data_IF_201940906371
#
_entry.id   IF_201940906371
#
_cell.length_a   1.000
_cell.length_b   1.000
_cell.length_c   1.000
_cell.angle_alpha   90.00
_cell.angle_beta   90.00
_cell.angle_gamma   90.00
#
_symmetry.space_group_name_H-M   'P 1'
#
loop_
_entity.id
_entity.type
_entity.pdbx_description
1 polymer ?
#
# COMPACT_ATOMS: atom_id res chain seq x y z
N UNK A 1 13.42 -9.00 3.89
CA UNK A 1 12.79 -7.72 3.86
C UNK A 1 12.12 -7.01 5.33
N UNK A 2 11.95 -8.40 6.42
CA UNK A 2 11.78 -7.85 7.66
C UNK A 2 13.03 -6.94 8.37
N UNK A 3 13.96 -6.89 8.40
CA UNK A 3 15.15 -5.92 8.60
C UNK A 3 15.00 -4.40 8.32
N UNK A 4 14.79 -4.74 6.69
CA UNK A 4 14.39 -3.65 5.74
C UNK A 4 12.89 -2.75 6.46
N UNK A 5 12.61 -3.52 6.65
CA UNK A 5 11.11 -3.01 6.96
C UNK A 5 11.34 -2.34 8.82
N UNK A 6 11.86 -2.99 9.86
CA UNK A 6 12.43 -2.49 10.85
C UNK A 6 13.05 -1.57 10.72
N UNK A 7 14.17 -1.70 9.90
CA UNK A 7 14.96 -0.53 9.94
C UNK A 7 14.58 0.98 9.19
N UNK A 8 13.58 0.65 8.66
CA UNK A 8 12.88 2.43 7.69
C UNK A 8 11.88 2.71 8.99
N UNK A 9 11.21 1.37 9.36
CA UNK A 9 10.42 2.49 10.55
C UNK A 9 10.86 2.31 11.71
N UNK A 10 12.38 2.57 12.05
CA UNK A 10 12.43 2.72 13.39
C UNK A 10 12.09 4.68 13.21
N UNK A 11 11.36 4.43 14.81
CA UNK A 11 11.39 6.08 15.19
C UNK A 11 10.14 6.34 14.62
N UNK A 12 9.39 6.02 13.56
CA UNK A 12 7.86 6.07 12.89
C UNK A 12 6.98 5.72 14.28
N UNK A 13 5.50 6.34 14.27
CA UNK A 13 4.47 5.78 15.06
C UNK A 13 3.80 4.94 14.11
N UNK A 14 3.71 5.19 13.06
CA UNK A 14 2.97 4.25 12.05
C UNK A 14 4.21 4.22 10.52
N UNK A 15 3.65 2.75 10.02
CA UNK A 15 4.32 2.35 8.63
C UNK A 15 3.35 1.89 7.74
N UNK A 16 3.21 2.98 6.98
CA UNK A 16 2.40 2.26 5.51
C UNK A 16 2.89 1.82 4.76
N UNK A 17 2.52 0.39 4.18
CA UNK A 17 3.01 -0.35 3.08
C UNK A 17 2.34 -0.23 1.67
N UNK A 18 1.99 0.11 0.45
CA UNK A 18 1.69 0.28 -0.76
C UNK A 18 2.14 -1.49 -1.39
N UNK A 19 1.57 -1.86 -1.92
CA UNK A 19 0.80 -3.18 -2.90
C UNK A 19 1.06 -2.55 -4.14
N UNK A 20 2.33 -3.03 -5.03
CA UNK A 20 2.64 -2.56 -6.68
C UNK A 20 2.07 -3.20 -7.61
N UNK A 21 1.11 -4.06 -7.61
CA UNK A 21 0.13 -4.34 -8.67
C UNK A 21 -1.14 -5.21 -7.83
N UNK A 22 -1.61 -5.89 -8.45
CA UNK A 22 -2.64 -6.85 -7.43
C UNK A 22 -2.23 -7.56 -6.16
N UNK A 23 -3.31 -7.82 -5.16
CA UNK A 23 -2.71 -8.17 -3.91
C UNK A 23 -1.85 -9.58 -4.25
N UNK A 24 -2.41 -10.81 -4.79
CA UNK A 24 -1.98 -11.96 -5.22
C UNK A 24 -0.90 -12.34 -6.32
N UNK A 25 -0.65 -10.82 -7.11
CA UNK A 25 0.30 -10.86 -8.48
C UNK A 25 1.78 -10.66 -8.25
N UNK A 26 2.25 -12.16 -8.25
CA UNK A 26 4.06 -12.23 -8.28
C UNK A 26 4.61 -11.87 -9.23
N UNK A 27 6.03 -12.19 -9.40
CA UNK A 27 6.48 -12.38 -10.19
C UNK A 27 6.29 -13.21 -11.61
N UNK A 28 5.38 -13.73 -11.72
CA UNK A 28 5.03 -14.42 -12.97
C UNK A 28 3.18 -14.11 -13.24
N UNK A 29 2.55 -14.83 -14.11
CA UNK A 29 1.55 -14.93 -14.33
C UNK A 29 0.27 -16.02 -13.43
N UNK A 30 1.16 -16.77 -12.99
CA UNK A 30 0.73 -17.74 -12.20
C UNK A 30 1.18 -18.38 -10.33
N UNK A 31 2.11 -16.99 -10.35
CA UNK A 31 2.73 -16.96 -8.89
C UNK A 31 1.92 -16.14 -7.55
N UNK A 32 1.89 -16.28 -6.64
CA UNK A 32 1.98 -15.21 -5.70
C UNK A 32 3.35 -14.67 -5.05
N UNK A 33 4.36 -15.70 -5.26
CA UNK A 33 5.44 -15.06 -4.88
C UNK A 33 5.75 -13.28 -5.37
N UNK A 34 6.79 -12.96 -4.16
CA UNK A 34 7.11 -11.64 -4.57
C UNK A 34 5.82 -10.41 -4.59
N UNK A 35 4.52 -11.43 -4.77
CA UNK A 35 3.27 -10.24 -4.23
C UNK A 35 3.08 -9.75 -2.92
N UNK A 36 2.02 -8.37 -2.77
CA UNK A 36 1.72 -7.58 -1.84
C UNK A 36 1.46 -8.74 -0.51
N UNK A 37 0.87 -9.92 -0.75
CA UNK A 37 0.26 -11.05 0.03
C UNK A 37 1.55 -11.68 0.50
N UNK A 38 2.50 -11.95 0.29
CA UNK A 38 3.82 -13.09 0.39
C UNK A 38 4.20 -11.63 1.14
N UNK A 39 4.38 -10.32 1.10
CA UNK A 39 5.18 -9.37 1.63
C UNK A 39 4.20 -8.99 2.60
N UNK A 40 2.91 -9.07 3.09
CA UNK A 40 1.97 -8.83 4.49
C UNK A 40 2.29 -10.21 5.12
N UNK A 41 2.37 -11.60 4.34
CA UNK A 41 2.51 -12.77 5.21
C UNK A 41 4.06 -12.61 5.95
N UNK A 42 4.91 -11.87 5.31
CA UNK A 42 6.60 -11.94 5.67
C UNK A 42 6.64 -11.43 7.19
N UNK A 43 5.99 -10.28 6.85
CA UNK A 43 5.89 -9.12 7.69
C UNK A 43 5.06 -8.81 8.95
N UNK A 44 4.02 -9.89 8.69
CA UNK A 44 2.97 -10.40 9.53
C UNK A 44 2.07 -8.58 9.57
N UNK A 45 1.81 -8.06 8.35
CA UNK A 45 1.19 -6.59 8.60
C UNK A 45 -0.12 -6.60 8.08
N UNK A 46 -1.07 -6.13 9.14
CA UNK A 46 -2.96 -6.32 8.56
C UNK A 46 -2.88 -5.72 7.26
N UNK A 47 -3.72 -6.00 6.57
CA UNK A 47 -3.74 -5.97 5.27
C UNK A 47 -5.47 -5.28 5.06
N UNK A 48 -5.46 -3.85 4.48
CA UNK A 48 -6.43 -2.98 4.26
C UNK A 48 -6.59 -3.06 2.58
N UNK A 49 -7.96 -3.72 2.07
CA UNK A 49 -8.01 -3.79 0.37
C UNK A 49 -9.18 -2.78 0.06
N UNK A 50 -8.17 -1.98 -0.81
CA UNK A 50 -8.87 -0.90 -1.02
C UNK A 50 -9.74 -1.45 -2.69
N UNK A 51 -10.71 -1.32 -2.35
CA UNK A 51 -11.39 -1.97 -3.81
C UNK A 51 -12.45 -0.79 -4.30
N UNK A 52 -12.26 -1.06 -5.95
CA UNK A 52 -12.74 -0.13 -6.59
C UNK A 52 -14.27 -0.62 -6.69
N UNK A 53 -15.12 0.50 -6.48
CA UNK A 53 -16.82 -0.16 -5.99
C UNK A 53 -17.17 1.10 -7.52
N UNK A 54 -16.82 1.96 -8.66
CA UNK A 54 -16.97 2.32 -9.55
C UNK A 54 -17.95 1.39 -10.01
N UNK A 55 -19.41 2.38 -10.10
CA UNK A 55 -20.69 1.39 -10.61
C UNK A 55 -20.80 0.27 -10.59
N UNK A 56 -20.60 -0.07 -9.52
CA UNK A 56 -20.85 -1.52 -8.76
C UNK A 56 -21.92 -1.70 -7.61
N UNK A 57 -22.17 -2.49 -7.75
CA UNK A 57 -23.48 -3.14 -6.20
C UNK A 57 -23.16 -4.30 -5.47
N UNK A 58 -23.61 -4.70 -5.53
CA UNK A 58 -23.63 -6.08 -5.22
C UNK A 58 -22.45 -7.17 -5.08
N UNK A 59 -21.94 -7.30 -6.62
CA UNK A 59 -20.85 -7.73 -7.04
C UNK A 59 -19.25 -7.16 -6.26
N UNK A 60 -19.56 -5.95 -5.95
CA UNK A 60 -18.65 -5.92 -4.86
C UNK A 60 -18.22 -6.67 -3.46
N UNK A 61 -19.27 -7.32 -3.29
CA UNK A 61 -18.82 -8.31 -2.25
C UNK A 61 -18.34 -9.58 -3.10
N UNK A 62 -19.05 -9.99 -4.27
CA UNK A 62 -18.16 -11.32 -4.51
C UNK A 62 -16.11 -10.86 -5.09
N UNK A 63 -16.30 -10.10 -5.45
CA UNK A 63 -14.64 -9.38 -5.47
C UNK A 63 -13.77 -9.09 -4.69
N UNK A 64 -14.47 -9.41 -3.13
CA UNK A 64 -14.12 -9.27 -1.68
C UNK A 64 -14.16 -10.36 -1.20
N UNK A 65 -15.13 -11.00 -1.37
CA UNK A 65 -15.20 -12.74 -0.63
C UNK A 65 -13.62 -13.80 -1.59
N UNK A 66 -13.99 -13.31 -3.14
CA UNK A 66 -12.62 -13.88 -3.75
C UNK A 66 -11.04 -13.55 -3.21
N UNK A 67 -11.07 -12.19 -3.05
CA UNK A 67 -9.72 -11.62 -1.88
C UNK A 67 -9.36 -12.49 -1.10
N UNK A 68 -10.53 -13.01 0.02
CA UNK A 68 -10.38 -13.52 1.65
C UNK A 68 -10.70 -14.70 1.25
N UNK A 69 -10.68 -15.29 0.21
CA UNK A 69 -10.87 -16.97 -0.13
C UNK A 69 -10.02 -17.50 -0.73
N UNK A 70 -9.22 -16.54 -1.83
CA UNK A 70 -7.98 -17.08 -2.83
C UNK A 70 -7.19 -17.60 -2.04
N UNK A 71 -6.94 -17.54 -0.62
CA UNK A 71 -5.96 -17.84 0.22
C UNK A 71 -5.95 -17.48 1.42
N UNK A 72 -5.48 -18.91 2.45
CA UNK A 72 -6.13 -18.95 3.73
C UNK A 72 -5.01 -18.43 4.00
N UNK A 73 -4.88 -17.39 5.39
CA UNK A 73 -4.66 -16.45 6.12
C UNK A 73 -4.00 -14.90 5.15
N UNK A 74 -5.43 -14.62 4.11
CA UNK A 74 -5.09 -13.70 3.27
C UNK A 74 -4.75 -12.09 3.93
N UNK A 75 -4.83 -11.94 5.66
CA UNK A 75 -4.30 -11.03 6.62
C UNK A 75 -5.41 -9.93 5.90
N UNK A 76 -6.10 -10.12 5.05
CA UNK A 76 -7.02 -8.60 5.10
C UNK A 76 -8.08 -8.45 6.59
N UNK A 77 -7.55 -7.36 6.95
CA UNK A 77 -8.54 -6.95 8.19
C UNK A 77 -9.99 -6.05 8.04
N UNK A 78 -9.84 -5.70 6.78
CA UNK A 78 -10.91 -4.59 6.46
C UNK A 78 -10.81 -4.16 4.96
N UNK A 79 -11.73 -3.01 4.53
CA UNK A 79 -11.52 -2.69 3.26
C UNK A 79 -12.00 -1.28 3.08
N UNK A 80 -11.67 0.03 2.12
CA UNK A 80 -12.13 1.03 1.35
C UNK A 80 -12.34 0.89 0.46
N UNK A 81 -13.31 1.40 0.43
CA UNK A 81 -14.46 1.19 -0.98
C UNK A 81 -14.11 2.67 -2.07
N UNK A 82 -12.68 2.61 -2.99
CA UNK A 82 -12.78 3.50 -4.07
C UNK A 82 -13.84 3.83 -5.22
N UNK A 83 -13.65 4.57 -4.96
CA UNK A 83 -14.66 5.49 -6.03
C UNK A 83 -16.29 5.24 -5.85
N UNK A 84 -16.54 5.53 -4.78
CA UNK A 84 -17.93 4.95 -4.35
C UNK A 84 -18.64 6.70 -3.57
N UNK A 85 -19.89 6.28 -4.16
CA UNK A 85 -20.86 7.42 -3.04
C UNK A 85 -21.35 6.91 -1.83
N UNK A 86 -21.23 7.94 -1.04
CA UNK A 86 -22.33 8.12 0.60
C UNK A 86 -22.91 7.08 0.83
N UNK A 87 -24.06 6.91 -0.68
CA UNK A 87 -25.14 6.23 -0.86
C UNK A 87 -25.43 4.82 -0.47
N UNK A 88 -24.27 4.66 -1.89
CA UNK A 88 -23.54 3.21 -2.05
C UNK A 88 -22.48 2.77 -1.05
N UNK A 89 -21.84 3.52 -0.29
CA UNK A 89 -21.08 2.96 1.09
C UNK A 89 -22.25 2.57 2.05
N UNK A 90 -23.19 3.47 2.39
CA UNK A 90 -23.82 3.26 3.10
C UNK A 90 -24.45 2.21 3.30
N UNK A 91 -25.30 1.49 1.89
CA UNK A 91 -25.57 0.01 1.67
C UNK A 91 -24.67 -0.83 2.01
N UNK A 92 -23.35 -0.63 1.50
CA UNK A 92 -22.40 -2.21 1.19
C UNK A 92 -21.66 -2.08 2.30
N UNK A 93 -21.05 -1.16 3.01
CA UNK A 93 -20.43 -1.30 4.33
C UNK A 93 -21.18 -2.51 5.31
N UNK A 94 -22.26 -2.46 5.37
CA UNK A 94 -23.29 -2.83 6.46
C UNK A 94 -23.45 -4.36 5.92
N UNK A 95 -23.48 -4.56 4.74
CA UNK A 95 -23.77 -5.94 4.44
C UNK A 95 -22.20 -6.71 3.89
N UNK A 96 -21.30 -5.89 4.42
CA UNK A 96 -19.70 -5.92 3.76
C UNK A 96 -19.35 -7.08 5.20
N UNK A 97 -19.60 -5.88 6.23
CA UNK A 97 -19.39 -6.42 7.83
C UNK A 97 -20.41 -7.82 8.46
N UNK A 98 -21.49 -7.73 7.88
CA UNK A 98 -22.25 -8.79 8.01
C UNK A 98 -21.78 -10.34 7.96
N UNK A 99 -21.62 -10.00 6.28
CA UNK A 99 -20.95 -11.09 5.68
C UNK A 99 -19.75 -11.85 5.79
N UNK A 100 -18.50 -10.83 6.02
CA UNK A 100 -17.38 -11.20 5.87
C UNK A 100 -16.48 -11.06 7.75
N UNK A 101 -17.18 -10.61 8.57
CA UNK A 101 -17.08 -10.23 9.62
C UNK A 101 -15.52 -9.60 9.53
N UNK A 102 -15.24 -8.56 8.93
CA UNK A 102 -14.41 -7.50 8.37
C UNK A 102 -14.73 -6.04 8.64
N UNK A 103 -13.54 -4.91 8.82
CA UNK A 103 -14.19 -4.09 8.91
C UNK A 103 -14.20 -2.85 7.78
N UNK A 104 -14.94 -2.30 7.17
CA UNK A 104 -15.66 -0.96 6.35
C UNK A 104 -14.76 0.45 6.89
N UNK A 105 -13.52 0.84 6.27
CA UNK A 105 -12.82 1.73 7.13
C UNK A 105 -13.35 3.29 6.12
N UNK A 106 -14.20 3.22 5.29
CA UNK A 106 -14.82 4.32 4.79
C UNK A 106 -14.72 4.21 3.61
N UNK A 107 -14.86 5.00 2.42
CA UNK A 107 -15.10 5.62 1.13
C UNK A 107 -14.50 6.44 0.91
N UNK A 108 -13.63 6.48 -0.21
CA UNK A 108 -13.23 7.74 -1.22
C UNK A 108 -14.48 7.88 -2.19
N UNK A 109 -14.48 9.12 -2.90
CA UNK A 109 -15.86 9.32 -3.86
C UNK A 109 -14.40 9.64 -5.00
N UNK A 110 -15.07 10.04 -6.17
CA UNK A 110 -14.15 10.19 -7.74
C UNK A 110 -13.65 11.60 -7.45
N UNK A 111 -12.79 12.04 -7.09
CA UNK A 111 -12.07 13.02 -7.32
C UNK A 111 -11.27 13.55 -8.58
N UNK A 112 -11.95 14.10 -9.47
CA UNK A 112 -11.57 14.53 -10.68
C UNK A 112 -10.74 15.53 -10.94
N UNK A 113 -10.14 16.36 -9.83
CA UNK A 113 -9.47 17.03 -9.96
C UNK A 113 -7.87 16.61 -9.17
N UNK A 114 -8.31 14.83 -8.66
CA UNK A 114 -6.91 14.97 -7.90
C UNK A 114 -6.29 13.56 -8.88
N UNK A 115 -6.90 13.77 -10.10
CA UNK A 115 -6.42 12.51 -11.37
C UNK A 115 -5.00 13.10 -11.74
N UNK A 116 -4.10 12.07 -11.63
CA UNK A 116 -2.70 11.92 -11.99
C UNK A 116 -2.55 11.33 -13.72
N UNK A 117 -1.76 12.54 -14.25
CA UNK A 117 -2.15 11.75 -15.96
C UNK A 117 -1.19 10.94 -16.09
N UNK A 118 -1.15 9.91 -16.88
CA UNK A 118 -0.16 9.19 -17.79
C UNK A 118 0.23 9.48 -18.54
N UNK A 119 1.72 8.78 -18.79
CA UNK A 119 2.45 8.84 -20.16
C UNK A 119 2.16 7.42 -20.45
N UNK A 120 1.76 7.74 -22.20
CA UNK A 120 1.98 6.53 -23.12
C UNK A 120 3.03 5.21 -22.43
N UNK A 121 4.32 5.77 -22.32
CA UNK A 121 5.44 5.17 -22.11
C UNK A 121 5.98 5.50 -20.65
N UNK A 122 6.35 5.21 -19.96
CA UNK A 122 6.97 5.35 -18.76
C UNK A 122 6.44 5.94 -17.39
N UNK A 123 6.16 5.78 -16.00
CA UNK A 123 6.12 7.11 -15.04
C UNK A 123 6.23 7.83 -15.27
N UNK A 124 5.49 9.15 -14.45
CA UNK A 124 5.32 10.44 -14.52
C UNK A 124 6.11 10.24 -13.06
N UNK A 125 7.39 11.28 -12.58
CA UNK A 125 7.11 10.88 -11.25
C UNK A 125 6.68 12.35 -10.71
N UNK A 126 7.11 12.25 -9.51
CA UNK A 126 6.83 13.31 -8.67
C UNK A 126 6.67 14.59 -8.85
N UNK A 127 8.16 14.61 -8.85
CA UNK A 127 8.97 15.85 -9.45
C UNK A 127 8.17 16.95 -10.89
N UNK A 128 7.71 16.05 -11.66
CA UNK A 128 7.04 16.36 -12.82
C UNK A 128 5.78 16.69 -13.13
N UNK A 129 5.25 16.38 -11.24
CA UNK A 129 3.18 16.39 -11.06
C UNK A 129 3.56 18.29 -10.76
N UNK A 130 3.08 19.06 -11.28
CA UNK A 130 3.66 20.66 -10.94
C UNK A 130 2.25 20.69 -9.47
N UNK A 131 1.16 20.31 -9.58
CA UNK A 131 0.30 20.68 -8.55
C UNK A 131 0.00 19.20 -7.54
N UNK A 132 1.06 18.27 -7.64
CA UNK A 132 1.33 16.77 -6.97
C UNK A 132 0.29 17.55 -5.25
N UNK A 133 1.25 18.14 -4.79
CA UNK A 133 1.01 18.57 -3.66
C UNK A 133 -0.62 19.04 -2.90
N UNK A 134 -1.19 19.84 -3.73
CA UNK A 134 -2.09 20.66 -3.88
C UNK A 134 -3.43 19.37 -3.44
N UNK A 135 -3.13 18.45 -5.20
CA UNK A 135 -3.91 17.18 -4.98
C UNK A 135 -3.51 16.13 -3.76
N UNK A 136 -2.80 16.22 -3.35
CA UNK A 136 -2.61 15.04 -2.13
C UNK A 136 -3.07 16.11 -1.39
N UNK A 137 -3.58 17.29 -0.85
CA UNK A 137 -3.87 18.09 0.17
C UNK A 137 -5.81 17.76 0.15
N UNK A 138 -6.31 18.20 -1.10
CA UNK A 138 -7.43 17.71 -1.35
C UNK A 138 -7.94 16.49 -1.19
N UNK A 139 -7.03 15.05 -1.53
CA UNK A 139 -7.01 14.02 -1.38
C UNK A 139 -7.45 13.49 0.25
N UNK A 140 -6.32 14.26 1.22
CA UNK A 140 -5.71 14.45 2.32
C UNK A 140 -7.80 14.41 3.24
N UNK A 141 -8.09 15.73 2.77
CA UNK A 141 -8.98 16.39 3.50
C UNK A 141 -10.29 15.72 2.95
N UNK A 142 -10.39 15.45 1.77
CA UNK A 142 -11.54 14.15 2.01
C UNK A 142 -11.30 13.04 2.53
N UNK A 143 -10.31 12.32 2.52
CA UNK A 143 -10.07 11.09 3.17
C UNK A 143 -10.37 10.89 4.90
N UNK A 144 -10.16 12.23 5.11
CA UNK A 144 -10.19 12.34 6.80
C UNK A 144 -11.95 13.06 7.16
N UNK A 145 -12.95 13.36 5.98
CA UNK A 145 -13.89 13.39 6.03
C UNK A 145 -14.83 12.01 5.95
N UNK A 146 -13.89 10.84 4.87
CA UNK A 146 -14.77 9.30 4.85
C UNK A 146 -14.43 8.32 5.22
N UNK A 147 -12.86 8.50 5.80
CA UNK A 147 -12.16 7.26 6.20
C UNK A 147 -12.37 7.28 7.90
N UNK A 148 -12.24 6.24 8.42
CA UNK A 148 -12.16 5.97 9.63
C UNK A 148 -10.75 6.14 10.10
N UNK A 149 -9.63 7.17 10.02
CA UNK A 149 -8.03 7.57 10.11
C UNK A 149 -8.25 6.91 11.86
N UNK A 150 -8.99 6.96 12.81
CA UNK A 150 -8.40 6.00 14.09
C UNK A 150 -8.56 4.96 13.93
N UNK A 151 -9.71 4.04 13.33
CA UNK A 151 -9.72 2.89 13.16
C UNK A 151 -8.37 2.59 12.49
N UNK A 152 -8.08 3.30 11.45
CA UNK A 152 -6.79 2.38 10.77
C UNK A 152 -5.65 2.78 11.82
N UNK A 153 -5.48 3.75 12.23
CA UNK A 153 -4.40 3.89 13.26
C UNK A 153 -4.40 2.35 14.37
N UNK A 154 -5.86 2.56 15.04
CA UNK A 154 -5.55 0.97 16.03
C UNK A 154 -5.21 -0.09 14.88
N UNK A 155 -5.31 -0.59 13.85
CA UNK A 155 -5.54 -1.73 13.47
C UNK A 155 -3.44 -1.56 12.94
N UNK A 156 -3.08 -0.39 12.48
CA UNK A 156 -2.28 -0.57 12.79
C UNK A 156 -1.07 -0.56 13.89
N UNK A 157 -1.62 -0.72 14.84
CA UNK A 157 -0.99 -0.85 16.49
C UNK A 157 -1.16 -2.71 16.57
N UNK A 158 -2.01 -3.20 16.21
CA UNK A 158 -2.56 -4.22 16.01
C UNK A 158 -1.62 -5.20 15.83
N UNK A 159 -0.45 -4.74 14.80
CA UNK A 159 0.42 -5.24 14.44
C UNK A 159 1.77 -6.34 15.51
N UNK A 160 1.56 -6.85 14.73
CA UNK A 160 2.75 -7.83 15.61
C UNK A 160 4.58 -7.46 15.89
N UNK A 161 4.88 -7.91 16.72
CA UNK A 161 6.39 -7.27 16.82
C UNK A 161 7.20 -7.47 15.41
N UNK A 162 7.75 -7.06 14.74
CA UNK A 162 8.82 -7.49 13.95
C UNK A 162 10.03 -8.13 14.32
N UNK A 163 10.30 -9.74 14.66
CA UNK A 163 11.64 -10.00 14.28
C UNK A 163 11.96 -10.16 13.04
N UNK A 164 13.53 -10.16 13.32
CA UNK A 164 14.40 -9.21 12.46
C UNK A 164 15.63 -10.18 12.49
N UNK A 165 16.97 -10.20 12.09
CA UNK A 165 17.91 -10.72 12.28
C UNK A 165 18.53 -9.53 11.04
N UNK A 166 19.49 -8.91 11.55
CA UNK A 166 20.31 -7.47 10.95
C UNK A 166 21.10 -8.01 9.67
N UNK A 167 21.36 -7.21 8.34
CA UNK A 167 22.00 -7.66 7.41
C UNK A 167 23.55 -7.54 7.82
N UNK A 168 24.09 -8.56 7.83
CA UNK A 168 25.48 -8.67 7.93
C UNK A 168 25.99 -8.10 6.64
N UNK A 169 26.57 -6.99 6.27
CA UNK A 169 27.40 -6.66 4.89
C UNK A 169 28.76 -7.09 5.41
N UNK A 170 29.37 -7.78 3.81
CA UNK A 170 31.00 -7.84 3.80
C UNK A 170 31.59 -7.01 4.01
N UNK A 171 32.53 -6.41 5.05
CA UNK A 171 33.27 -5.57 4.48
C UNK A 171 34.36 -5.46 3.49
N UNK A 172 34.95 -4.52 2.38
CA UNK A 172 35.51 -4.78 1.33
C UNK A 172 36.18 -3.18 0.80
N UNK A 173 37.08 -3.73 0.79
CA UNK A 173 37.99 -2.32 0.14
C UNK A 173 37.82 -0.99 -0.15
N UNK A 174 37.59 0.54 0.26
CA UNK A 174 37.10 1.39 0.03
C UNK A 174 37.35 1.62 -1.79
N UNK A 175 36.22 1.75 -2.07
CA UNK A 175 35.95 2.01 -3.61
C UNK A 175 35.35 3.87 -3.74
N UNK A 176 35.41 4.43 -4.57
CA UNK A 176 34.66 5.55 -5.30
C UNK A 176 33.61 5.12 -5.87
N UNK A 177 32.21 5.39 -5.50
CA UNK A 177 31.36 5.54 -6.42
C UNK A 177 30.87 6.92 -6.90
N UNK A 178 30.53 6.74 -8.19
CA UNK A 178 29.82 8.08 -8.71
C UNK A 178 28.41 8.04 -8.96
N UNK A 179 27.62 8.51 -8.50
CA UNK A 179 25.59 8.09 -8.55
C UNK A 179 25.64 9.14 -9.73
N UNK A 180 24.93 9.18 -10.92
CA UNK A 180 23.73 10.06 -11.24
C UNK A 180 23.02 10.48 -10.70
N UNK A 181 22.71 11.47 -10.35
CA UNK A 181 21.36 12.17 -9.71
C UNK A 181 20.49 13.04 -10.44
N UNK A 182 19.57 12.82 -11.07
CA UNK A 182 18.93 14.11 -12.05
C UNK A 182 17.31 13.41 -12.19
N UNK A 183 16.64 13.77 -12.66
CA UNK A 183 15.27 14.00 -13.25
C UNK A 183 15.35 12.69 -14.09
N UNK A 184 16.27 12.24 -14.82
CA UNK A 184 16.50 10.73 -15.43
C UNK A 184 16.63 9.72 -14.75
N UNK A 185 17.78 9.96 -14.05
CA UNK A 185 18.28 8.93 -12.85
C UNK A 185 18.25 9.55 -11.48
N UNK A 186 16.22 8.91 -11.31
CA UNK A 186 15.89 8.88 -10.03
C UNK A 186 15.21 7.81 -9.33
N UNK A 187 15.51 6.93 -9.77
CA UNK A 187 14.85 6.06 -9.21
C UNK A 187 16.36 4.95 -8.60
N UNK A 188 16.94 5.09 -7.33
CA UNK A 188 17.11 4.95 -6.31
C UNK A 188 17.11 3.85 -5.36
N UNK A 189 17.20 2.70 -4.69
CA UNK A 189 16.54 2.37 -3.11
C UNK A 189 17.71 3.08 -2.55
N UNK A 190 17.40 3.90 -1.84
CA UNK A 190 18.41 4.25 -0.38
C UNK A 190 19.10 3.15 0.13
N UNK A 191 18.23 1.92 0.82
CA UNK A 191 18.81 1.45 1.29
C UNK A 191 20.10 0.50 0.60
N UNK A 192 20.04 0.50 -0.80
CA UNK A 192 20.52 -0.30 -2.00
C UNK A 192 22.06 1.10 -1.69
N UNK A 193 22.14 2.43 -1.69
CA UNK A 193 23.00 3.05 -1.53
C UNK A 193 23.55 2.91 -0.28
N UNK A 194 22.48 2.74 0.83
CA UNK A 194 23.35 2.76 2.44
C UNK A 194 23.92 1.16 2.31
N UNK A 195 23.87 0.10 1.95
CA UNK A 195 24.39 -1.26 1.94
C UNK A 195 25.62 -0.67 1.12
N UNK A 196 25.94 -0.34 0.00
CA UNK A 196 27.18 0.22 -0.29
C UNK A 196 27.77 1.17 -0.19
N UNK A 197 27.21 2.11 1.31
CA UNK A 197 28.14 2.92 2.27
C UNK A 197 28.79 2.22 3.46
N UNK A 198 27.78 1.24 3.87
CA UNK A 198 28.27 0.31 5.10
C UNK A 198 29.12 -0.70 4.47
N UNK A 199 29.55 -1.43 3.46
CA UNK A 199 30.06 -2.19 2.66
C UNK A 199 31.68 -1.35 2.75
#
# INVERSE_FOLDING_TARGET
LRFLLAKNAAGCDVSVIEGAMGFYDGAGLTTWKTSAYELALVTKTPVVLVVNARGAALSVLAVIEGFLRFRPESGIRGVILNQCTAMTYASLSAAIEERFGIRCFGFLPRLDECVLGSRHLGLVTAGEIRDLREKMQTLAAQAEKTLDIDALLALAHEAEPLDYTPAVLPKKEKIRLAVARDNAFCFYYEDSLDAVREM
#
